data_IF_478927265126
#
_entry.id   IF_478927265126
#
_cell.length_a   1.000
_cell.length_b   1.000
_cell.length_c   1.000
_cell.angle_alpha   90.00
_cell.angle_beta   90.00
_cell.angle_gamma   90.00
#
_symmetry.space_group_name_H-M   'P 1'
#
loop_
_entity.id
_entity.type
_entity.pdbx_description
1 polymer ?
#
# COMPACT_ATOMS: atom_id res chain seq x y z
N UNK A 1 26.41 -12.63 -0.91
CA UNK A 1 25.53 -13.58 -1.74
C UNK A 1 23.86 -12.40 -2.04
N UNK A 2 24.23 -11.52 -3.08
CA UNK A 2 22.43 -11.05 -3.56
C UNK A 2 22.15 -11.91 -4.31
N UNK A 3 21.31 -12.58 -4.08
CA UNK A 3 20.02 -12.79 -5.09
C UNK A 3 19.25 -11.87 -6.01
N UNK A 4 19.45 -12.14 -7.51
CA UNK A 4 18.84 -11.39 -8.08
C UNK A 4 17.21 -11.15 -8.17
N UNK A 5 16.49 -10.17 -7.69
CA UNK A 5 15.86 -10.05 -8.08
C UNK A 5 15.16 -8.53 -9.07
N UNK A 6 14.07 -7.92 -8.73
CA UNK A 6 14.08 -6.96 -9.69
C UNK A 6 15.21 -6.32 -8.93
N UNK A 7 15.48 -5.86 -9.99
CA UNK A 7 16.88 -4.45 -10.14
C UNK A 7 16.09 -3.47 -11.05
N UNK A 8 16.46 -2.29 -10.73
CA UNK A 8 16.18 -1.22 -11.50
C UNK A 8 16.67 0.01 -11.58
N UNK A 9 16.16 1.76 -11.66
CA UNK A 9 17.45 2.60 -12.06
C UNK A 9 16.66 3.66 -11.11
N UNK A 10 17.68 4.51 -10.37
CA UNK A 10 16.85 5.85 -9.91
C UNK A 10 16.44 6.47 -11.12
N UNK A 11 15.08 6.52 -11.49
CA UNK A 11 14.31 7.28 -12.71
C UNK A 11 14.61 9.11 -12.29
N UNK A 12 13.91 9.40 -10.66
CA UNK A 12 13.89 10.40 -10.35
C UNK A 12 15.08 10.45 -8.89
N UNK A 13 15.95 11.20 -8.75
CA UNK A 13 16.06 11.10 -7.65
C UNK A 13 15.99 11.74 -5.87
N UNK A 14 14.68 12.88 -6.63
CA UNK A 14 14.21 13.76 -5.85
C UNK A 14 15.11 14.64 -4.80
N UNK A 15 14.47 15.81 -4.16
CA UNK A 15 15.31 16.43 -3.42
C UNK A 15 15.03 16.81 -2.33
N UNK A 16 15.61 17.25 -1.27
CA UNK A 16 15.58 17.78 -0.06
C UNK A 16 15.35 16.25 0.96
N UNK A 17 16.07 15.93 0.87
CA UNK A 17 16.31 14.47 2.28
C UNK A 17 17.86 14.93 2.61
N UNK A 18 17.39 14.08 3.75
CA UNK A 18 18.74 14.33 5.32
C UNK A 18 20.06 13.30 4.56
N UNK A 19 20.96 14.14 4.06
CA UNK A 19 22.70 13.47 3.99
C UNK A 19 22.81 12.09 4.86
N UNK A 20 22.78 10.89 4.40
CA UNK A 20 22.71 9.71 4.90
C UNK A 20 24.47 9.50 5.49
N UNK A 21 25.70 9.86 4.98
CA UNK A 21 27.23 10.10 4.69
C UNK A 21 27.20 8.75 4.34
N UNK A 22 27.65 7.54 4.84
CA UNK A 22 27.87 6.32 4.46
C UNK A 22 27.22 5.31 5.07
N UNK A 23 26.15 5.43 5.69
CA UNK A 23 25.38 4.74 6.15
C UNK A 23 24.34 4.89 5.63
N UNK A 24 23.50 3.85 4.47
CA UNK A 24 22.47 3.70 3.98
C UNK A 24 21.24 3.62 5.28
N UNK A 25 20.16 4.49 4.70
CA UNK A 25 18.89 4.33 5.26
C UNK A 25 18.13 2.94 4.67
N UNK A 26 17.16 2.25 5.81
CA UNK A 26 16.69 1.25 5.17
C UNK A 26 15.19 1.52 5.03
N UNK A 27 14.28 1.27 3.31
CA UNK A 27 13.38 1.83 2.99
C UNK A 27 12.23 0.82 2.59
N UNK A 28 11.05 0.79 3.28
CA UNK A 28 9.98 0.05 2.01
C UNK A 28 9.54 0.60 1.04
N UNK A 29 9.42 0.34 0.09
CA UNK A 29 8.99 0.66 -1.34
C UNK A 29 7.48 0.48 -1.34
N UNK A 30 6.87 1.63 -1.72
CA UNK A 30 5.62 1.88 -2.37
C UNK A 30 5.38 2.06 -3.57
N UNK A 31 3.91 1.97 -4.10
CA UNK A 31 3.35 2.15 -5.59
C UNK A 31 2.96 3.82 -5.54
N UNK A 32 3.23 4.20 -6.38
CA UNK A 32 2.25 5.23 -6.45
C UNK A 32 0.83 5.04 -6.94
N UNK A 33 0.09 5.70 -6.05
CA UNK A 33 -1.55 5.95 -5.94
C UNK A 33 -1.79 5.87 -7.60
N UNK A 34 -2.86 5.09 -7.80
CA UNK A 34 -3.75 5.29 -9.25
C UNK A 34 -4.45 6.67 -9.29
N UNK A 35 -5.17 6.61 -8.00
CA UNK A 35 -5.85 7.82 -7.55
C UNK A 35 -5.65 8.37 -6.01
N UNK A 36 -5.95 9.89 -6.00
CA UNK A 36 -6.17 10.16 -4.19
C UNK A 36 -7.02 10.87 -3.97
N UNK A 37 -7.83 9.99 -3.29
CA UNK A 37 -9.05 11.12 -2.82
C UNK A 37 -8.51 11.82 -1.60
N UNK A 38 -9.78 13.16 -1.53
CA UNK A 38 -9.99 13.70 -0.71
C UNK A 38 -10.37 13.15 0.53
N UNK A 39 -10.18 13.66 1.69
CA UNK A 39 -11.13 13.03 2.86
C UNK A 39 -10.58 14.37 4.38
N UNK A 40 -12.54 14.69 4.41
CA UNK A 40 -12.90 15.51 5.38
C UNK A 40 -14.20 15.07 6.65
N UNK A 41 -14.12 15.79 7.66
CA UNK A 41 -15.24 15.51 8.76
C UNK A 41 -15.41 16.27 8.59
N UNK A 42 -16.93 16.15 8.84
CA UNK A 42 -18.06 17.26 9.16
C UNK A 42 -19.10 16.68 10.38
N UNK A 43 -19.46 18.18 10.82
CA UNK A 43 -20.66 17.57 11.56
C UNK A 43 -22.31 17.55 11.36
N UNK A 44 -22.88 17.04 11.20
CA UNK A 44 -24.64 16.92 11.53
C UNK A 44 -25.30 16.47 12.68
N UNK A 45 -26.49 16.93 12.81
CA UNK A 45 -27.39 16.64 13.41
C UNK A 45 -27.86 14.88 12.61
N UNK A 46 -27.71 13.88 13.47
CA UNK A 46 -29.16 12.94 13.07
C UNK A 46 -30.01 12.94 13.37
N UNK A 47 -31.10 12.79 13.05
CA UNK A 47 -32.61 12.81 13.13
C UNK A 47 -33.33 11.12 12.62
N UNK A 48 -33.00 10.31 14.20
CA UNK A 48 -34.31 8.76 13.87
C UNK A 48 -35.51 9.18 13.29
N UNK A 49 -36.08 8.47 12.54
CA UNK A 49 -37.56 8.71 11.96
C UNK A 49 -38.68 7.24 12.74
N UNK A 50 -39.59 7.38 12.76
CA UNK A 50 -40.51 5.90 12.55
C UNK A 50 -42.07 6.91 11.52
N UNK A 51 -42.75 5.49 11.44
CA UNK A 51 -43.84 6.21 10.26
C UNK A 51 -43.48 6.84 9.36
N UNK A 52 -42.41 6.48 8.61
CA UNK A 52 -42.22 7.53 6.97
C UNK A 52 -43.28 7.38 6.25
N UNK A 53 -44.02 8.68 6.00
CA UNK A 53 -44.65 9.05 4.48
C UNK A 53 -43.67 9.62 3.36
N UNK A 54 -44.08 9.46 1.90
CA UNK A 54 -43.06 10.23 0.97
C UNK A 54 -41.67 10.06 0.71
N UNK A 55 -40.74 10.64 0.61
CA UNK A 55 -39.65 10.65 0.20
C UNK A 55 -39.21 12.03 0.37
N UNK A 56 -38.31 11.72 1.46
CA UNK A 56 -36.86 12.67 2.01
C UNK A 56 -36.01 12.44 0.65
N UNK A 57 -35.47 13.94 0.41
CA UNK A 57 -33.88 14.31 -0.67
C UNK A 57 -33.44 14.94 0.06
N UNK A 58 -31.76 14.78 -0.27
CA UNK A 58 -30.52 15.42 -0.18
C UNK A 58 -31.30 16.78 -0.64
N UNK A 59 -30.74 18.23 -0.24
CA UNK A 59 -31.15 19.24 -0.19
C UNK A 59 -32.58 19.68 0.33
N UNK A 60 -33.13 18.48 0.82
CA UNK A 60 -34.53 19.46 1.25
C UNK A 60 -34.35 20.11 2.45
N UNK A 61 -35.14 21.35 2.60
CA UNK A 61 -35.45 21.38 4.22
C UNK A 61 -36.32 20.94 4.91
N UNK A 62 -35.66 20.67 6.12
CA UNK A 62 -37.02 19.89 7.06
C UNK A 62 -37.24 20.56 8.00
N UNK A 63 -38.69 21.07 8.73
CA UNK A 63 -39.50 21.25 9.75
C UNK A 63 -39.90 20.73 10.50
N UNK A 64 -39.33 20.60 12.16
CA UNK A 64 -40.14 19.68 12.94
C UNK A 64 -41.79 20.66 13.12
N UNK A 65 -42.82 19.82 13.79
CA UNK A 65 -44.16 20.47 13.74
C UNK A 65 -44.19 21.35 15.00
N UNK A 66 -43.63 20.55 16.15
CA UNK A 66 -43.64 20.97 17.33
C UNK A 66 -42.35 22.04 17.65
N UNK A 67 -41.32 21.74 17.70
CA UNK A 67 -40.28 22.74 17.80
C UNK A 67 -40.06 23.80 16.96
N UNK A 68 -40.23 23.77 15.74
CA UNK A 68 -40.07 24.67 14.86
C UNK A 68 -38.93 24.79 14.46
N UNK A 69 -37.77 23.82 14.96
CA UNK A 69 -36.35 23.47 14.42
C UNK A 69 -36.30 23.17 12.41
N UNK A 70 -35.40 23.83 12.08
CA UNK A 70 -35.10 23.33 10.54
C UNK A 70 -34.07 23.42 10.45
N UNK A 71 -33.95 21.88 9.51
CA UNK A 71 -32.18 21.87 8.71
C UNK A 71 -32.62 21.47 7.39
N UNK A 72 -31.35 21.42 6.67
CA UNK A 72 -30.94 20.78 4.98
C UNK A 72 -30.59 19.54 5.22
N UNK A 73 -31.18 18.45 4.51
CA UNK A 73 -30.89 17.19 4.54
C UNK A 73 -29.61 17.16 3.99
N UNK A 74 -28.65 16.56 4.45
CA UNK A 74 -27.30 16.27 3.86
C UNK A 74 -27.30 14.71 3.34
N UNK A 75 -28.38 13.38 3.81
CA UNK A 75 -28.34 12.05 3.81
C UNK A 75 -29.67 11.77 4.10
N UNK A 76 -29.85 10.62 3.10
CA UNK A 76 -31.04 9.93 3.62
C UNK A 76 -30.72 8.50 3.75
N UNK A 77 -31.01 7.95 4.96
CA UNK A 77 -30.66 6.83 5.35
C UNK A 77 -32.75 6.17 5.34
N UNK A 78 -32.85 4.58 5.82
CA UNK A 78 -34.07 3.79 5.50
C UNK A 78 -34.59 4.61 6.82
N UNK A 79 -34.32 5.08 8.25
CA UNK A 79 -35.28 5.54 8.96
C UNK A 79 -34.39 6.57 9.82
N UNK A 80 -33.62 7.32 8.85
CA UNK A 80 -32.96 8.62 9.65
C UNK A 80 -32.53 9.02 8.39
N UNK A 81 -32.62 10.80 8.99
CA UNK A 81 -31.75 11.94 8.29
C UNK A 81 -30.86 12.21 8.99
N UNK A 82 -29.35 12.75 8.45
CA UNK A 82 -28.52 13.54 8.60
C UNK A 82 -28.55 15.17 8.19
N UNK A 83 -28.08 16.08 8.88
CA UNK A 83 -28.64 17.73 8.66
C UNK A 83 -27.41 18.46 8.83
N UNK A 84 -27.53 19.28 7.83
CA UNK A 84 -26.51 20.79 8.26
C UNK A 84 -27.36 21.78 8.41
N UNK A 85 -26.75 22.83 8.78
CA UNK A 85 -27.61 24.41 8.94
C UNK A 85 -28.76 24.13 9.70
N UNK A 86 -28.80 23.82 11.58
CA UNK A 86 -29.94 23.21 11.66
C UNK A 86 -29.69 24.46 12.92
N UNK A 87 -31.23 25.07 12.64
CA UNK A 87 -31.57 26.23 13.42
C UNK A 87 -32.92 25.72 14.45
N UNK A 88 -32.81 25.94 15.66
CA UNK A 88 -33.85 25.75 17.05
C UNK A 88 -32.65 24.25 17.10
N UNK A 89 -33.80 24.03 17.98
CA UNK A 89 -33.13 22.32 18.52
C UNK A 89 -34.85 21.78 18.40
N UNK A 90 -34.48 20.47 17.88
CA UNK A 90 -35.61 19.22 17.55
C UNK A 90 -35.92 18.79 19.04
N UNK A 91 -37.10 18.60 18.93
CA UNK A 91 -37.21 17.80 20.29
C UNK A 91 -37.65 16.69 20.40
N UNK A 92 -36.79 16.12 20.76
CA UNK A 92 -36.76 14.38 21.17
C UNK A 92 -38.50 13.86 21.50
N UNK A 93 -38.44 12.45 21.38
CA UNK A 93 -39.56 11.90 22.56
C UNK A 93 -40.96 12.00 21.48
N UNK A 94 -41.35 11.58 20.47
CA UNK A 94 -42.20 11.02 19.37
C UNK A 94 -43.42 12.06 19.66
N UNK A 95 -43.23 13.13 19.63
CA UNK A 95 -44.60 14.21 19.87
C UNK A 95 -43.77 15.07 18.42
N UNK A 96 -42.88 15.30 17.44
CA UNK A 96 -42.36 16.38 16.88
C UNK A 96 -42.57 15.35 15.36
N UNK A 97 -43.12 15.41 14.45
CA UNK A 97 -43.31 15.00 13.03
C UNK A 97 -42.24 16.01 12.06
N UNK A 98 -41.58 15.59 12.13
CA UNK A 98 -40.41 15.88 10.60
C UNK A 98 -40.66 15.97 9.17
N UNK A 99 -40.89 17.06 8.66
CA UNK A 99 -41.82 17.25 7.21
C UNK A 99 -40.81 17.92 5.98
N UNK A 100 -40.56 17.91 5.13
CA UNK A 100 -39.88 18.71 3.72
C UNK A 100 -40.91 19.48 3.25
N UNK A 101 -42.30 20.11 3.68
CA UNK A 101 -43.65 20.33 2.97
C UNK A 101 -43.89 20.48 1.88
N UNK A 102 -42.98 19.16 0.99
CA UNK A 102 -43.78 18.70 -0.08
C UNK A 102 -44.62 17.19 -0.08
N UNK A 103 -44.48 16.39 1.01
CA UNK A 103 -45.34 15.47 0.97
C UNK A 103 -44.50 14.49 1.87
N UNK A 104 -43.15 14.73 2.35
CA UNK A 104 -43.07 13.28 3.06
C UNK A 104 -42.58 13.85 4.73
N UNK A 105 -43.05 12.97 5.26
CA UNK A 105 -43.12 13.43 6.88
C UNK A 105 -42.73 12.00 7.75
N UNK A 106 -41.79 12.12 9.04
CA UNK A 106 -42.13 11.06 9.64
C UNK A 106 -41.91 11.70 11.23
N UNK A 107 -42.16 10.78 12.16
CA UNK A 107 -42.00 10.94 14.05
C UNK A 107 -40.90 10.95 14.46
N UNK A 108 -40.05 11.60 14.89
CA UNK A 108 -39.14 11.85 15.13
C UNK A 108 -38.87 10.80 15.99
N UNK A 109 -37.82 10.38 16.55
CA UNK A 109 -37.70 8.94 17.85
C UNK A 109 -36.55 8.99 18.45
N UNK A 110 -35.37 10.39 18.30
CA UNK A 110 -34.27 10.18 18.79
C UNK A 110 -33.38 11.45 18.25
N UNK A 111 -32.67 12.77 18.45
CA UNK A 111 -31.94 13.26 18.12
C UNK A 111 -30.25 13.00 18.23
N UNK A 112 -29.64 12.73 17.70
CA UNK A 112 -27.89 12.94 18.05
C UNK A 112 -27.79 14.57 17.40
N UNK A 113 -27.45 15.62 18.25
CA UNK A 113 -27.12 16.85 17.94
C UNK A 113 -26.25 17.04 16.68
N UNK A 114 -25.16 16.56 17.11
CA UNK A 114 -23.54 16.27 16.48
C UNK A 114 -23.20 14.60 16.70
N UNK A 115 -22.85 14.18 15.27
CA UNK A 115 -22.16 13.22 14.74
C UNK A 115 -21.31 13.47 13.55
N UNK A 116 -20.52 12.96 13.93
CA UNK A 116 -19.04 13.24 12.63
C UNK A 116 -19.77 12.30 11.79
N UNK A 117 -19.21 12.84 10.52
CA UNK A 117 -19.36 11.89 9.25
C UNK A 117 -18.09 12.35 8.42
N UNK A 118 -17.84 11.54 7.71
CA UNK A 118 -16.45 11.15 6.72
C UNK A 118 -17.18 12.02 5.13
N UNK A 119 -16.40 13.12 4.73
CA UNK A 119 -16.77 13.38 3.06
C UNK A 119 -15.47 12.94 2.23
N UNK A 120 -15.80 12.69 1.59
CA UNK A 120 -14.59 11.68 0.75
C UNK A 120 -15.45 12.34 -1.04
N UNK A 121 -14.18 13.11 -1.57
CA UNK A 121 -14.01 14.43 -2.79
C UNK A 121 -15.09 15.01 -3.06
N UNK A 122 -16.01 15.34 -1.42
CA UNK A 122 -16.78 16.41 -1.59
C UNK A 122 -18.04 15.31 -1.03
N UNK A 123 -18.51 14.43 -1.25
CA UNK A 123 -19.78 13.08 -1.09
C UNK A 123 -19.42 12.68 0.34
N UNK A 124 -20.88 13.57 1.49
CA UNK A 124 -20.72 12.46 2.18
C UNK A 124 -21.93 11.23 2.01
N UNK A 125 -20.90 10.17 3.19
CA UNK A 125 -21.20 8.53 2.98
C UNK A 125 -20.92 8.41 1.21
N UNK A 126 -19.90 9.17 0.46
CA UNK A 126 -19.94 8.62 -0.85
C UNK A 126 -19.48 6.93 -0.87
N UNK A 127 -20.30 6.69 -1.49
CA UNK A 127 -19.97 5.19 -2.10
C UNK A 127 -18.79 5.46 -2.85
N UNK A 128 -17.70 4.39 -3.59
CA UNK A 128 -16.70 4.42 -4.69
C UNK A 128 -16.50 2.93 -5.24
N UNK A 129 -16.15 3.09 -6.60
CA UNK A 129 -15.30 1.67 -6.87
C UNK A 129 -13.99 1.52 -6.79
N UNK A 130 -13.39 0.65 -6.23
CA UNK A 130 -11.81 0.57 -6.51
C UNK A 130 -11.71 -0.60 -7.88
N UNK A 131 -10.70 -0.43 -8.32
CA UNK A 131 -10.10 -1.34 -9.27
C UNK A 131 -8.83 -2.18 -8.51
N UNK A 132 -9.33 -3.71 -9.01
CA UNK A 132 -8.45 -4.68 -8.23
C UNK A 132 -6.47 -4.15 -9.10
N UNK A 133 -5.82 -4.53 -8.11
CA UNK A 133 -4.27 -4.88 -8.62
C UNK A 133 -3.78 -3.08 -8.67
N UNK A 134 -4.33 -2.42 -8.01
CA UNK A 134 -4.16 -0.91 -7.83
C UNK A 134 -4.22 -0.42 -6.52
N UNK A 135 -3.43 0.30 -6.08
CA UNK A 135 -2.63 1.65 -4.78
C UNK A 135 -3.78 2.62 -4.84
N UNK A 136 -4.35 3.17 -3.37
CA UNK A 136 -5.18 4.38 -3.67
C UNK A 136 -4.63 4.76 -2.21
N UNK A 137 -4.86 6.51 -2.41
CA UNK A 137 -4.65 7.04 -1.32
C UNK A 137 -6.12 8.22 -0.67
N UNK A 138 -6.16 8.08 0.10
CA UNK A 138 -6.86 8.87 0.98
C UNK A 138 -6.31 10.03 1.66
N UNK A 139 -6.17 11.04 1.17
CA UNK A 139 -5.42 12.06 1.78
C UNK A 139 -6.69 12.42 3.29
N UNK A 140 -5.90 12.50 4.20
CA UNK A 140 -6.33 12.77 5.47
C UNK A 140 -6.11 13.99 6.28
N UNK A 141 -4.53 14.70 5.65
CA UNK A 141 -4.26 15.53 6.02
C UNK A 141 -4.93 17.08 6.55
N UNK A 142 -6.53 17.11 5.91
CA UNK A 142 -7.31 18.37 6.63
C UNK A 142 -7.33 18.05 7.96
N UNK A 143 -7.12 19.25 8.77
CA UNK A 143 -7.24 18.98 10.46
C UNK A 143 -8.87 18.49 11.01
N UNK A 144 -9.88 18.30 10.04
CA UNK A 144 -11.30 17.55 10.59
C UNK A 144 -10.51 16.45 10.93
N UNK A 145 -9.92 16.01 9.90
CA UNK A 145 -9.44 14.34 10.31
C UNK A 145 -8.48 14.08 11.95
N UNK A 146 -8.77 14.77 12.28
CA UNK A 146 -8.04 14.96 13.76
C UNK A 146 -8.37 13.99 14.81
N UNK A 147 -8.41 12.66 15.07
CA UNK A 147 -8.87 11.87 15.94
C UNK A 147 -9.78 10.78 15.48
N UNK A 148 -9.67 11.06 14.34
CA UNK A 148 -10.42 10.23 13.23
C UNK A 148 -9.89 9.42 11.79
N UNK A 149 -9.11 8.36 12.22
CA UNK A 149 -8.57 7.24 11.50
C UNK A 149 -9.58 6.49 10.88
N UNK A 150 -9.31 6.49 9.62
CA UNK A 150 -9.96 6.42 8.66
C UNK A 150 -9.78 4.51 8.34
N UNK A 151 -10.66 3.78 8.22
CA UNK A 151 -10.51 2.16 8.32
C UNK A 151 -12.04 1.81 7.21
N UNK A 152 -11.40 0.70 6.36
CA UNK A 152 -12.08 0.09 5.49
C UNK A 152 -12.66 -1.57 6.17
N UNK A 153 -13.91 -2.22 6.18
CA UNK A 153 -14.03 -3.24 6.34
C UNK A 153 -13.02 -3.85 5.44
N UNK A 154 -12.95 -5.38 6.34
CA UNK A 154 -12.07 -6.53 5.86
C UNK A 154 -12.62 -7.26 4.52
N UNK A 155 -12.06 -6.81 3.56
CA UNK A 155 -12.52 -7.31 1.95
C UNK A 155 -10.91 -8.15 1.73
N UNK A 156 -11.30 -9.25 1.13
CA UNK A 156 -10.68 -10.28 0.59
C UNK A 156 -9.06 -9.65 -0.54
N UNK A 157 -8.32 -9.60 0.13
CA UNK A 157 -6.98 -9.60 -1.06
C UNK A 157 -6.74 -7.94 -0.78
N UNK A 158 -6.61 -7.13 0.39
CA UNK A 158 -6.98 -5.52 0.71
C UNK A 158 -5.63 -5.82 1.79
N UNK A 159 -4.85 -4.84 1.26
CA UNK A 159 -3.79 -4.46 2.82
C UNK A 159 -3.90 -2.75 2.65
N UNK A 160 -4.24 -2.34 3.85
CA UNK A 160 -4.08 -0.70 4.58
C UNK A 160 -3.54 -0.48 5.37
N UNK A 161 -3.23 0.79 5.12
CA UNK A 161 -1.89 1.22 6.07
C UNK A 161 -2.03 2.90 6.52
N UNK A 162 -2.32 3.27 7.62
CA UNK A 162 -2.37 4.94 7.83
C UNK A 162 -0.77 5.48 7.70
N UNK A 163 -0.82 6.29 7.11
CA UNK A 163 0.86 6.89 7.34
C UNK A 163 0.23 8.52 8.00
N UNK A 164 1.04 8.97 9.00
CA UNK A 164 1.26 9.82 9.80
C UNK A 164 -0.15 9.78 10.61
N UNK A 165 -0.05 10.81 11.70
CA UNK A 165 -1.60 10.99 12.68
C UNK A 165 -2.73 11.74 11.59
N UNK A 166 -3.81 11.28 11.56
CA UNK A 166 -4.59 11.74 10.68
C UNK A 166 -4.90 13.50 11.57
N UNK A 167 -5.29 14.14 10.46
CA UNK A 167 -5.38 15.83 10.65
C UNK A 167 -3.67 16.11 10.58
N UNK A 168 -2.95 15.72 10.55
CA UNK A 168 -1.70 16.55 10.26
C UNK A 168 -0.70 16.87 8.88
N UNK A 169 -0.04 17.57 8.31
CA UNK A 169 0.19 17.20 6.87
C UNK A 169 0.54 16.29 6.82
N UNK A 170 0.98 16.20 5.25
CA UNK A 170 0.83 14.77 4.60
C UNK A 170 0.16 13.48 5.29
N UNK A 171 -0.64 13.46 6.16
CA UNK A 171 -1.83 12.65 6.39
C UNK A 171 -2.43 11.38 5.62
N UNK A 172 -2.00 10.33 5.11
CA UNK A 172 -2.77 9.68 4.49
C UNK A 172 -3.54 8.44 4.99
N UNK A 173 -4.43 7.61 4.30
CA UNK A 173 -4.58 6.16 4.61
C UNK A 173 -4.12 5.45 3.16
N UNK A 174 -3.82 4.35 3.04
CA UNK A 174 -2.95 3.89 1.88
C UNK A 174 -4.27 2.38 1.73
N UNK A 175 -4.81 2.43 0.43
CA UNK A 175 -5.60 0.59 0.31
C UNK A 175 -4.67 0.16 -0.77
N UNK A 176 -4.04 -0.90 -0.51
CA UNK A 176 -3.85 -1.63 -1.91
C UNK A 176 -4.67 -2.43 -1.94
N UNK A 177 -5.24 -3.02 -3.14
CA UNK A 177 -6.44 -3.62 -3.39
C UNK A 177 -5.62 -5.06 -4.65
N UNK A 178 -5.99 -6.12 -3.61
CA UNK A 178 -5.32 -7.31 -4.08
C UNK A 178 -5.93 -7.61 -5.55
N UNK A 179 -6.12 -8.57 -6.16
CA UNK A 179 -6.78 -9.81 -7.05
C UNK A 179 -8.30 -10.16 -6.31
N UNK A 180 -9.60 -9.48 -7.41
CA UNK A 180 -10.91 -9.49 -7.13
C UNK A 180 -11.71 -10.20 -7.87
N UNK A 181 -12.78 -11.13 -7.62
CA UNK A 181 -13.40 -11.88 -8.16
C UNK A 181 -14.92 -11.06 -8.35
N UNK A 182 -15.66 -11.75 -9.25
CA UNK A 182 -17.27 -11.20 -8.91
C UNK A 182 -18.38 -11.68 -7.77
N UNK A 183 -17.29 -12.00 -7.12
CA UNK A 183 -18.22 -12.54 -5.87
C UNK A 183 -16.98 -11.89 -4.88
N UNK A 184 -16.77 -10.94 -5.32
CA UNK A 184 -15.73 -10.08 -3.82
C UNK A 184 -16.93 -9.08 -3.61
N UNK A 185 -17.24 -9.53 -1.82
CA UNK A 185 -17.87 -8.43 -1.14
C UNK A 185 -18.01 -7.46 -1.20
N UNK A 186 -18.51 -6.23 -1.27
CA UNK A 186 -18.58 -5.08 -0.96
C UNK A 186 -17.72 -4.61 0.65
N UNK A 187 -17.33 -3.38 0.93
CA UNK A 187 -16.99 -3.19 2.46
C UNK A 187 -17.44 -1.72 2.13
N UNK A 188 -17.14 -1.28 3.81
CA UNK A 188 -17.54 0.18 4.41
C UNK A 188 -16.59 0.90 4.81
N UNK A 189 -16.64 1.93 5.08
CA UNK A 189 -15.36 2.48 5.50
C UNK A 189 -16.22 2.95 7.13
N UNK A 190 -14.73 3.14 7.90
CA UNK A 190 -15.58 3.26 9.14
C UNK A 190 -14.53 4.80 10.27
N UNK A 191 -14.58 4.70 11.00
CA UNK A 191 -13.30 5.47 11.83
C UNK A 191 -13.03 4.33 12.97
N UNK A 192 -11.72 4.26 13.19
CA UNK A 192 -11.48 3.23 14.19
C UNK A 192 -11.62 3.90 15.40
N UNK A 193 -12.07 4.91 15.93
CA UNK A 193 -12.30 5.65 17.27
C UNK A 193 -13.40 5.76 17.38
N UNK A 194 -14.71 6.11 16.62
CA UNK A 194 -15.74 6.29 16.89
C UNK A 194 -17.04 5.13 16.32
N UNK A 195 -16.28 4.31 15.43
CA UNK A 195 -17.56 3.38 14.51
C UNK A 195 -17.66 3.42 13.14
N UNK A 196 -18.98 2.93 13.33
CA UNK A 196 -19.51 2.59 12.16
C UNK A 196 -20.21 4.28 11.49
N UNK A 197 -20.80 4.76 12.15
CA UNK A 197 -21.32 5.54 12.02
C UNK A 197 -21.11 6.99 10.96
N UNK A 198 -19.41 7.18 11.31
CA UNK A 198 -18.98 8.50 10.60
C UNK A 198 -19.25 7.77 8.89
N UNK A 199 -18.80 6.90 8.56
CA UNK A 199 -18.98 6.04 6.72
C UNK A 199 -20.55 5.61 6.53
N UNK A 200 -20.94 5.97 7.43
CA UNK A 200 -22.97 4.91 7.73
C UNK A 200 -23.88 5.43 5.77
N UNK A 201 -23.93 4.39 5.66
CA UNK A 201 -24.15 4.93 4.08
C UNK A 201 -23.27 4.46 3.11
N UNK A 202 -21.96 4.71 3.06
CA UNK A 202 -21.13 4.50 2.13
C UNK A 202 -20.75 3.21 2.10
N UNK A 203 -20.25 2.78 0.60
CA UNK A 203 -20.45 1.13 0.06
C UNK A 203 -18.75 1.68 -0.99
N UNK A 204 -18.16 0.67 -0.54
CA UNK A 204 -16.64 0.42 -1.11
C UNK A 204 -17.33 -0.72 -2.00
N UNK A 205 -17.57 -1.14 -3.28
CA UNK A 205 -17.57 -1.61 -4.23
C UNK A 205 -15.74 -2.22 -5.12
N UNK A 206 -15.73 -3.45 -5.70
CA UNK A 206 -14.25 -3.60 -5.62
C UNK A 206 -14.75 -4.46 -7.62
N UNK A 207 -14.02 -4.51 -8.64
CA UNK A 207 -14.06 -4.46 -9.93
C UNK A 207 -12.70 -5.13 -9.99
N UNK A 208 -13.30 -5.97 -11.39
CA UNK A 208 -11.48 -6.16 -11.89
C UNK A 208 -11.38 -5.26 -13.27
N UNK A 209 -10.17 -4.90 -13.72
CA UNK A 209 -9.88 -3.65 -14.47
C UNK A 209 -8.44 -3.79 -14.99
N UNK A 210 -7.71 -2.81 -15.92
CA UNK A 210 -6.55 -2.72 -16.20
C UNK A 210 -5.95 -2.84 -14.75
N UNK A 211 -4.74 -3.80 -15.04
CA UNK A 211 -3.74 -4.06 -13.56
C UNK A 211 -3.11 -2.99 -13.82
N UNK A 212 -3.22 -2.00 -12.45
CA UNK A 212 -1.68 -1.06 -12.09
C UNK A 212 -0.85 -1.41 -11.53
N UNK A 213 -0.20 -0.97 -9.92
CA UNK A 213 0.80 -1.37 -9.25
C UNK A 213 0.52 -1.78 -7.83
N UNK A 214 0.57 -3.24 -7.68
CA UNK A 214 -0.01 -3.29 -5.99
C UNK A 214 0.86 -4.19 -5.70
N UNK A 215 2.16 -4.49 -6.07
CA UNK A 215 3.73 -4.64 -5.22
C UNK A 215 3.42 -4.50 -4.03
N UNK A 216 3.54 -5.58 -2.90
CA UNK A 216 4.16 -5.42 -1.27
C UNK A 216 5.12 -5.51 -1.14
N UNK A 217 6.14 -5.41 0.25
CA UNK A 217 6.87 -5.80 0.79
C UNK A 217 8.47 -5.35 0.13
N UNK A 218 8.39 -5.05 -0.80
CA UNK A 218 9.65 -4.59 -1.16
C UNK A 218 10.83 -3.75 -0.44
N UNK A 219 11.69 -4.03 -0.30
CA UNK A 219 12.72 -3.00 0.66
C UNK A 219 13.91 -2.60 0.25
N UNK A 220 14.70 -1.76 0.22
CA UNK A 220 15.47 -1.34 -0.16
C UNK A 220 16.71 -0.61 1.33
N UNK A 221 17.83 -0.55 0.79
CA UNK A 221 18.73 0.52 1.12
C UNK A 221 19.16 1.78 0.50
N UNK A 222 19.09 2.44 0.86
CA UNK A 222 19.25 3.97 0.11
C UNK A 222 20.71 4.77 0.78
N UNK A 223 21.30 5.05 -0.48
CA UNK A 223 22.25 6.47 0.17
C UNK A 223 21.83 7.56 -0.31
N UNK A 224 22.05 8.94 0.29
CA UNK A 224 20.93 10.05 0.06
C UNK A 224 22.73 10.86 0.39
N UNK A 225 22.92 11.70 -1.07
CA UNK A 225 23.87 12.51 -0.85
C UNK A 225 23.61 13.88 -1.58
N UNK A 226 23.96 15.20 -1.14
CA UNK A 226 23.80 16.31 -2.05
C UNK A 226 21.93 16.55 -1.69
N UNK A 227 21.59 15.88 -0.57
CA UNK A 227 19.65 15.69 -0.41
C UNK A 227 19.24 14.97 -1.64
N UNK A 228 19.88 14.36 -2.17
CA UNK A 228 18.86 13.40 -3.06
C UNK A 228 19.83 12.25 -3.06
N UNK A 229 18.63 11.40 -3.61
CA UNK A 229 19.02 9.55 -3.33
C UNK A 229 20.62 9.65 -4.61
N UNK A 230 21.57 8.61 -4.15
CA UNK A 230 22.14 8.48 -5.41
C UNK A 230 22.54 6.85 -5.31
N UNK A 231 21.93 6.17 -4.59
CA UNK A 231 22.21 4.39 -4.56
C UNK A 231 20.54 3.64 -4.39
N UNK A 232 20.47 3.19 -4.52
CA UNK A 232 19.34 2.07 -4.42
C UNK A 232 19.85 0.16 -4.26
N UNK A 233 19.81 -0.15 -3.06
CA UNK A 233 20.34 -1.71 -3.00
C UNK A 233 19.17 -2.51 -2.42
N UNK A 234 18.59 -3.05 -2.97
CA UNK A 234 17.37 -3.51 -2.87
C UNK A 234 17.55 -5.39 -1.75
N UNK A 235 16.85 -5.12 -0.96
CA UNK A 235 17.39 -5.81 0.54
C UNK A 235 15.98 -6.91 0.34
N UNK A 236 14.85 -6.90 0.21
CA UNK A 236 13.60 -8.22 -0.19
C UNK A 236 12.86 -7.46 -1.06
N UNK A 237 12.72 -8.26 -1.84
CA UNK A 237 11.76 -8.30 -3.27
C UNK A 237 10.24 -8.36 -2.92
N UNK A 238 9.68 -8.69 -1.86
CA UNK A 238 8.62 -8.59 -1.25
C UNK A 238 7.80 -9.69 -1.34
N UNK A 239 6.61 -9.89 -1.16
CA UNK A 239 5.97 -11.73 -0.83
C UNK A 239 4.66 -11.55 -1.54
N UNK A 240 4.46 -9.98 -1.83
CA UNK A 240 2.59 -10.02 -2.44
C UNK A 240 2.62 -9.87 -3.86
N UNK A 241 3.48 -10.49 -4.61
CA UNK A 241 3.91 -10.82 -5.92
C UNK A 241 2.76 -8.91 -6.72
N UNK A 242 2.66 -9.12 -8.05
CA UNK A 242 2.62 -7.99 -8.99
C UNK A 242 3.43 -6.95 -9.02
N UNK A 243 5.11 -7.31 -9.02
CA UNK A 243 5.84 -6.67 -9.41
C UNK A 243 6.26 -6.37 -11.00
N UNK A 244 6.21 -5.45 -11.46
CA UNK A 244 6.28 -5.83 -13.52
C UNK A 244 7.39 -4.92 -13.72
N UNK A 245 8.36 -5.60 -15.12
CA UNK A 245 9.44 -4.73 -15.24
C UNK A 245 9.07 -3.43 -15.51
N UNK A 246 9.01 -2.14 -15.75
CA UNK A 246 8.79 -0.42 -15.57
C UNK A 246 7.46 -0.13 -14.57
N UNK A 247 7.61 -1.11 -13.67
CA UNK A 247 6.71 -0.03 -12.61
C UNK A 247 7.46 0.91 -11.60
N UNK A 248 6.87 1.79 -11.78
CA UNK A 248 7.37 2.59 -10.40
C UNK A 248 7.54 2.46 -9.05
N UNK A 249 8.63 3.05 -8.09
CA UNK A 249 8.68 2.46 -6.76
C UNK A 249 8.84 3.89 -6.06
N UNK A 250 8.13 4.48 -4.95
CA UNK A 250 8.24 5.63 -4.39
C UNK A 250 8.60 5.28 -2.94
N UNK A 251 9.28 5.91 -2.10
CA UNK A 251 9.17 5.80 -0.57
C UNK A 251 8.59 6.92 -0.31
N UNK A 252 8.27 6.54 0.76
CA UNK A 252 7.58 7.96 1.89
C UNK A 252 9.06 8.76 2.65
N UNK A 253 8.81 10.29 2.48
CA UNK A 253 9.58 10.75 3.14
C UNK A 253 10.24 10.69 4.59
N UNK A 254 9.56 9.72 5.46
CA UNK A 254 8.92 9.64 7.04
C UNK A 254 10.47 8.41 6.78
N UNK A 255 10.21 7.74 5.81
CA UNK A 255 11.32 6.16 5.90
C UNK A 255 12.84 7.08 5.39
N UNK A 256 12.21 7.93 4.68
CA UNK A 256 14.20 8.35 4.01
C UNK A 256 14.13 9.35 5.05
N UNK A 257 13.60 10.11 5.45
CA UNK A 257 14.01 11.48 6.14
C UNK A 257 14.34 12.41 5.53
N UNK A 258 13.73 13.81 6.21
CA UNK A 258 13.97 15.37 5.84
C UNK A 258 12.46 15.98 5.50
N UNK A 259 12.66 16.71 4.38
CA UNK A 259 11.44 17.09 4.15
C UNK A 259 11.18 16.67 2.24
N UNK A 260 11.91 16.25 1.96
CA UNK A 260 12.49 15.57 0.57
C UNK A 260 11.21 15.58 -0.13
N UNK A 261 11.10 15.39 -1.70
CA UNK A 261 10.14 15.02 -2.29
C UNK A 261 10.86 14.21 -3.79
N UNK A 262 10.00 13.58 -4.45
CA UNK A 262 9.93 12.92 -5.64
C UNK A 262 11.18 12.38 -5.96
N UNK A 263 11.21 11.24 -5.18
CA UNK A 263 12.12 10.08 -5.24
C UNK A 263 11.42 9.21 -6.15
N UNK A 264 11.96 8.74 -7.40
CA UNK A 264 11.14 7.40 -8.24
C UNK A 264 12.08 6.43 -8.58
N UNK A 265 11.93 4.76 -8.23
CA UNK A 265 12.73 4.14 -8.74
C UNK A 265 11.51 3.39 -9.67
N UNK A 266 12.20 2.79 -11.37
CA UNK A 266 11.65 1.90 -12.03
C UNK A 266 12.15 0.80 -12.07
N UNK A 267 11.94 -0.32 -11.83
CA UNK A 267 11.78 -1.83 -11.99
C UNK A 267 12.27 -2.06 -13.42
N UNK A 268 13.55 -2.30 -13.90
CA UNK A 268 14.31 -2.66 -15.21
C UNK A 268 14.49 -4.44 -15.36
N UNK A 269 14.66 -4.81 -14.72
CA UNK A 269 15.18 -5.99 -14.82
C UNK A 269 14.56 -6.90 -13.57
N UNK A 270 13.63 -8.03 -14.21
CA UNK A 270 13.31 -9.38 -13.31
C UNK A 270 14.40 -10.62 -13.49
N UNK A 271 15.31 -10.62 -13.25
CA UNK A 271 16.70 -12.02 -13.42
C UNK A 271 16.29 -12.01 -12.02
N UNK A 272 15.66 -13.78 -12.37
CA UNK A 272 15.79 -14.76 -10.92
C UNK A 272 17.18 -15.56 -11.16
N UNK A 273 18.20 -15.01 -11.40
CA UNK A 273 19.39 -15.43 -11.61
C UNK A 273 20.27 -15.12 -10.57
N UNK A 274 21.70 -15.30 -9.93
CA UNK A 274 22.80 -14.56 -9.39
C UNK A 274 23.54 -14.11 -9.74
N UNK A 275 23.36 -12.46 -9.33
CA UNK A 275 24.00 -11.52 -10.24
C UNK A 275 25.25 -11.32 -9.31
N UNK A 276 25.04 -11.44 -8.69
CA UNK A 276 27.03 -11.39 -7.62
C UNK A 276 27.25 -12.36 -6.62
N UNK A 277 28.72 -13.15 -6.55
CA UNK A 277 29.37 -13.55 -5.35
C UNK A 277 30.10 -12.69 -4.82
N UNK A 278 29.45 -12.32 -3.29
CA UNK A 278 29.73 -11.39 -2.35
C UNK A 278 30.89 -11.49 -1.72
N UNK A 279 31.02 -12.89 -1.42
CA UNK A 279 31.87 -13.75 -0.82
C UNK A 279 32.26 -15.29 -1.24
N UNK A 280 33.36 -15.49 -0.58
CA UNK A 280 33.74 -16.82 -0.49
C UNK A 280 34.16 -17.38 1.31
N UNK A 281 33.15 -18.41 1.41
CA UNK A 281 33.31 -18.68 2.81
C UNK A 281 34.59 -19.81 3.21
N UNK A 282 34.77 -20.46 2.00
CA UNK A 282 35.54 -21.86 2.10
C UNK A 282 35.72 -21.72 0.22
N UNK A 283 37.77 -21.42 0.57
CA UNK A 283 38.11 -21.91 -0.37
C UNK A 283 38.69 -23.34 -0.98
N UNK A 284 38.24 -24.13 -1.53
CA UNK A 284 38.43 -25.41 -2.20
C UNK A 284 39.77 -25.15 -2.27
N UNK A 285 40.10 -26.81 -3.03
CA UNK A 285 41.82 -27.10 -3.64
C UNK A 285 41.52 -27.17 -4.73
N UNK A 286 42.65 -27.65 -6.07
CA UNK A 286 42.40 -28.06 -6.77
C UNK A 286 42.17 -27.57 -8.08
N UNK A 287 41.57 -26.14 -8.24
CA UNK A 287 40.75 -25.51 -9.07
C UNK A 287 41.72 -24.91 -9.90
N UNK A 288 41.63 -24.66 -11.29
CA UNK A 288 42.16 -24.02 -12.39
C UNK A 288 41.58 -22.91 -12.41
N UNK A 289 42.36 -21.80 -13.55
CA UNK A 289 42.04 -20.14 -14.04
C UNK A 289 41.47 -20.89 -14.78
N UNK A 290 39.98 -20.03 -15.06
CA UNK A 290 39.13 -20.53 -16.38
C UNK A 290 37.95 -21.36 -15.96
N UNK A 291 38.56 -22.33 -15.17
CA UNK A 291 37.43 -23.45 -14.68
C UNK A 291 36.15 -23.16 -14.27
N UNK A 292 35.06 -23.74 -14.82
CA UNK A 292 33.48 -23.31 -14.83
C UNK A 292 32.95 -24.46 -13.70
N UNK A 293 32.41 -23.98 -12.85
CA UNK A 293 31.82 -24.12 -11.52
C UNK A 293 30.29 -24.46 -11.24
N UNK A 294 29.51 -25.23 -11.79
CA UNK A 294 28.19 -24.93 -11.87
C UNK A 294 27.49 -25.60 -10.45
N UNK A 295 26.07 -25.22 -10.13
CA UNK A 295 25.64 -25.53 -9.01
C UNK A 295 24.16 -26.10 -9.46
N UNK A 296 24.07 -27.24 -8.61
CA UNK A 296 22.26 -27.92 -8.99
C UNK A 296 21.67 -27.34 -7.75
N UNK A 297 19.96 -27.21 -8.73
CA UNK A 297 19.26 -26.28 -8.45
C UNK A 297 18.56 -26.95 -7.07
N UNK A 298 18.91 -27.98 -6.07
CA UNK A 298 18.86 -28.91 -5.43
C UNK A 298 19.54 -28.17 -4.12
N UNK A 299 20.61 -27.96 -4.67
CA UNK A 299 21.87 -27.17 -3.42
C UNK A 299 21.49 -25.81 -2.99
N UNK A 300 20.53 -24.61 -3.97
CA UNK A 300 20.14 -23.43 -3.91
C UNK A 300 19.01 -23.57 -3.75
N UNK A 301 18.19 -24.07 -2.79
CA UNK A 301 17.00 -24.07 -2.36
C UNK A 301 15.75 -24.79 -3.66
N UNK A 302 16.42 -25.26 -4.35
CA UNK A 302 15.31 -26.41 -5.15
C UNK A 302 13.71 -25.87 -5.77
N UNK A 303 13.81 -24.27 -6.23
CA UNK A 303 13.10 -23.54 -6.44
C UNK A 303 12.50 -23.55 -8.29
N UNK A 304 13.15 -24.58 -8.88
CA UNK A 304 12.82 -24.85 -10.24
C UNK A 304 14.25 -24.19 -10.62
N UNK A 305 14.98 -23.60 -10.04
CA UNK A 305 16.43 -22.86 -11.32
C UNK A 305 17.02 -23.50 -11.96
N UNK A 306 18.01 -22.85 -12.76
CA UNK A 306 18.74 -23.97 -13.56
C UNK A 306 19.83 -22.79 -14.34
N UNK A 307 21.02 -22.96 -14.39
CA UNK A 307 22.18 -22.66 -15.28
C UNK A 307 23.30 -21.63 -14.52
N UNK A 308 22.91 -21.66 -13.52
CA UNK A 308 23.75 -20.58 -12.40
C UNK A 308 25.70 -21.31 -12.92
N UNK A 309 26.22 -20.49 -12.96
CA UNK A 309 27.81 -20.15 -13.65
C UNK A 309 28.61 -19.94 -13.33
N UNK A 310 29.89 -20.28 -12.42
CA UNK A 310 30.65 -19.29 -12.13
C UNK A 310 31.93 -19.98 -12.68
N UNK A 311 32.89 -18.92 -13.16
CA UNK A 311 34.31 -19.19 -13.61
C UNK A 311 35.22 -18.44 -12.72
N UNK A 312 36.16 -19.51 -12.48
CA UNK A 312 37.35 -19.59 -11.50
C UNK A 312 38.07 -18.08 -12.26
N UNK A 313 38.20 -17.11 -11.40
CA UNK A 313 39.06 -16.14 -12.24
C UNK A 313 40.84 -16.03 -11.65
N UNK A 314 41.06 -16.19 -10.00
CA UNK A 314 42.22 -16.61 -9.39
C UNK A 314 41.83 -17.88 -8.81
N UNK A 315 43.49 -18.64 -8.61
CA UNK A 315 43.57 -19.78 -8.25
C UNK A 315 44.68 -19.30 -7.08
N UNK A 316 44.78 -19.35 -6.09
CA UNK A 316 46.02 -19.08 -4.54
C UNK A 316 45.12 -18.30 -3.41
N UNK A 317 44.37 -17.99 -3.04
CA UNK A 317 42.72 -17.83 -2.96
C UNK A 317 41.87 -17.17 -3.31
N UNK A 318 40.51 -17.65 -3.89
CA UNK A 318 40.18 -17.14 -4.28
C UNK A 318 39.07 -16.10 -3.47
N UNK A 319 39.32 -14.90 -3.70
CA UNK A 319 38.74 -13.78 -2.86
C UNK A 319 37.83 -13.30 -4.09
N UNK A 320 37.81 -13.15 -5.22
CA UNK A 320 36.73 -12.83 -6.08
C UNK A 320 36.27 -13.50 -7.35
N UNK A 321 35.04 -13.43 -7.54
CA UNK A 321 34.47 -14.27 -9.01
C UNK A 321 33.53 -13.60 -9.34
N UNK A 322 33.88 -14.19 -11.06
CA UNK A 322 32.72 -13.32 -11.88
C UNK A 322 31.54 -14.50 -12.31
N UNK A 323 30.70 -13.82 -11.84
CA UNK A 323 29.37 -15.14 -12.54
C UNK A 323 29.34 -14.64 -13.93
N UNK A 324 29.18 -15.92 -14.61
CA UNK A 324 29.35 -16.63 -16.00
C UNK A 324 28.28 -16.72 -16.38
N UNK A 325 27.01 -17.21 -16.18
CA UNK A 325 25.67 -17.03 -16.01
C UNK A 325 24.64 -16.79 -14.34
N UNK A 326 23.92 -16.63 -14.28
CA UNK A 326 23.28 -15.99 -13.79
C UNK A 326 21.75 -17.21 -12.64
N UNK A 327 21.52 -18.30 -13.62
CA UNK A 327 20.60 -19.12 -13.45
C UNK A 327 19.39 -18.27 -13.08
N UNK A 328 18.17 -19.10 -12.62
CA UNK A 328 17.12 -18.61 -12.13
C UNK A 328 16.63 -19.32 -10.40
N UNK A 329 15.60 -18.66 -10.45
CA UNK A 329 14.56 -19.36 -9.18
C UNK A 329 15.20 -19.66 -7.72
N UNK A 330 16.22 -18.62 -7.37
CA UNK A 330 16.82 -19.05 -6.05
C UNK A 330 16.11 -18.12 -4.90
N UNK A 331 16.41 -18.56 -3.71
CA UNK A 331 15.66 -17.72 -2.63
C UNK A 331 16.78 -16.84 -1.49
N UNK A 332 16.37 -16.33 -1.24
CA UNK A 332 17.40 -15.35 0.40
C UNK A 332 18.09 -16.27 1.21
N UNK A 333 19.06 -16.28 1.19
CA UNK A 333 19.52 -17.56 2.53
C UNK A 333 20.25 -18.74 1.60
N UNK A 334 20.17 -18.91 0.67
CA UNK A 334 20.66 -19.98 -0.02
C UNK A 334 21.73 -20.08 0.39
N UNK A 335 22.16 -21.24 0.77
CA UNK A 335 23.68 -21.47 0.76
C UNK A 335 24.56 -22.62 -0.51
N UNK A 336 25.33 -21.91 -1.34
CA UNK A 336 25.73 -22.25 -2.62
C UNK A 336 27.17 -23.46 -2.26
N UNK A 337 26.60 -24.78 -2.59
CA UNK A 337 27.70 -26.01 -2.71
C UNK A 337 28.43 -26.07 -4.20
N UNK A 338 29.25 -25.44 -4.66
CA UNK A 338 29.52 -25.70 -6.05
C UNK A 338 30.64 -26.78 -6.09
N UNK A 339 29.99 -27.89 -7.06
CA UNK A 339 30.48 -29.16 -8.37
C UNK A 339 30.90 -28.60 -8.98
N UNK A 340 31.60 -29.45 -9.57
CA UNK A 340 32.39 -29.45 -11.45
C UNK A 340 31.61 -29.74 -12.13
N UNK A 341 31.32 -29.24 -12.93
CA UNK A 341 30.79 -28.76 -14.55
C UNK A 341 31.74 -28.73 -15.53
N UNK A 342 32.84 -29.40 -15.27
CA UNK A 342 33.82 -30.11 -16.54
C UNK A 342 33.58 -31.38 -17.49
N UNK A 343 34.14 -31.54 -18.49
CA UNK A 343 34.22 -31.97 -19.19
C UNK A 343 34.92 -33.40 -18.94
N UNK A 344 34.71 -34.75 -19.15
CA UNK A 344 35.23 -35.74 -18.58
C UNK A 344 36.64 -35.87 -18.66
N UNK A 345 37.62 -35.62 -17.55
CA UNK A 345 38.95 -36.05 -17.33
C UNK A 345 39.73 -34.91 -16.80
N UNK A 346 38.65 -33.92 -16.34
CA UNK A 346 39.23 -32.47 -15.77
C UNK A 346 39.47 -32.88 -13.97
N UNK A 347 40.74 -32.04 -13.30
CA UNK A 347 41.00 -32.37 -11.90
C UNK A 347 39.64 -32.13 -11.35
N UNK A 348 39.15 -32.74 -10.40
CA UNK A 348 38.22 -32.24 -9.50
C UNK A 348 38.84 -31.22 -7.99
N UNK A 349 37.97 -30.57 -8.05
CA UNK A 349 38.30 -29.61 -6.71
C UNK A 349 37.39 -29.84 -5.89
N UNK A 350 37.57 -29.52 -4.70
CA UNK A 350 36.68 -30.15 -3.89
C UNK A 350 36.70 -29.02 -2.41
N UNK A 351 35.47 -28.54 -1.96
CA UNK A 351 34.95 -27.83 -0.77
C UNK A 351 35.15 -26.10 -0.91
N UNK A 352 34.48 -25.93 -1.91
CA UNK A 352 34.26 -24.41 -2.45
C UNK A 352 32.61 -24.38 -2.16
N UNK A 353 32.93 -23.30 -0.68
CA UNK A 353 31.52 -23.02 -0.14
C UNK A 353 30.82 -21.39 -0.26
N UNK A 354 30.12 -21.00 -0.63
CA UNK A 354 29.70 -19.80 -1.20
C UNK A 354 28.66 -19.37 0.00
N UNK A 355 28.35 -18.31 1.06
CA UNK A 355 27.71 -18.11 1.94
C UNK A 355 26.90 -16.41 1.70
#
# INVERSE_FOLDING_TARGET
FTIPGFQGTITTAGTGYTDTGETPVSIEFRNPPTTTFTVTVVQRARLSLSSITGTFAVGNTVTGSVSNATGTVTFVGADYLYLSGVTGTFQDAQTDTISNGSGASGTLELVAASVDRYVIDGNEAGSFTLIDENTYRFDTSDASNTNHPLAFGAAQGMQSRQYRTPGTAGSYFEVVVGAVSSTTPTSTYQCTVHGAGMGEGGVITYTTGAAGQSGIGMSANITISGGAVTAVVITSQGTGGNYAIGHQLIADVDDIGGTGSGFVYTLASNTTGVSTVTAISLTGEGYTIGEVLGVADGDIGGGGGSGFQFTISNVGFATAAAVGDAGGAYELADTLILGEVGPPGSVQGTGLVIS
#
